data_IF_809980644221
#
_entry.id   IF_809980644221
#
_cell.length_a   1.000
_cell.length_b   1.000
_cell.length_c   1.000
_cell.angle_alpha   90.00
_cell.angle_beta   90.00
_cell.angle_gamma   90.00
#
_symmetry.space_group_name_H-M   'P 1'
#
loop_
_entity.id
_entity.type
_entity.pdbx_description
1 polymer ?
#
# COMPACT_ATOMS: atom_id res chain seq x y z
N UNK A 1 -10.76 6.25 -4.11
CA UNK A 1 -10.79 6.63 -4.98
C UNK A 1 -9.83 6.01 -6.07
N UNK A 2 -8.89 5.37 -5.33
CA UNK A 2 -7.68 4.55 -5.98
C UNK A 2 -7.94 3.71 -6.61
N UNK A 3 -8.81 2.71 -5.89
CA UNK A 3 -9.08 1.58 -6.18
C UNK A 3 -9.82 1.32 -7.76
N UNK A 4 -11.12 2.75 -8.04
CA UNK A 4 -10.73 2.64 -9.27
C UNK A 4 -10.04 3.23 -10.67
N UNK A 5 -9.14 4.38 -10.01
CA UNK A 5 -8.51 4.79 -10.98
C UNK A 5 -7.47 3.65 -11.42
N UNK A 6 -6.92 3.12 -9.83
CA UNK A 6 -5.77 2.33 -10.40
C UNK A 6 -4.51 2.79 -9.97
N UNK A 7 -3.32 2.30 -10.15
CA UNK A 7 -2.20 2.26 -9.10
C UNK A 7 -0.84 2.00 -10.12
N UNK A 8 -0.31 2.29 -11.06
CA UNK A 8 0.59 2.42 -11.95
C UNK A 8 1.69 1.63 -10.92
N UNK A 9 2.32 2.54 -10.07
CA UNK A 9 3.58 2.25 -9.80
C UNK A 9 3.70 0.46 -8.78
N UNK A 10 1.68 0.23 -8.43
CA UNK A 10 1.69 -0.98 -7.93
C UNK A 10 1.17 -1.90 -9.03
N UNK A 11 1.13 -1.87 -10.02
CA UNK A 11 0.77 -2.40 -11.14
C UNK A 11 -1.11 -2.61 -11.53
N UNK A 12 -1.63 -1.80 -10.32
CA UNK A 12 -2.85 -1.84 -10.25
C UNK A 12 -3.74 -1.24 -11.51
N UNK A 13 -4.53 -2.05 -11.90
CA UNK A 13 -5.23 -1.54 -13.43
C UNK A 13 -6.69 -1.34 -12.98
N UNK A 14 -6.65 0.57 -13.36
CA UNK A 14 -8.14 0.95 -12.76
C UNK A 14 -9.22 0.79 -14.02
N UNK A 15 -10.28 1.27 -14.23
CA UNK A 15 -11.36 1.54 -15.13
C UNK A 15 -10.79 2.56 -16.49
N UNK A 16 -10.82 1.72 -17.30
CA UNK A 16 -10.31 2.29 -18.78
C UNK A 16 -11.70 3.43 -19.36
N UNK A 17 -10.88 4.36 -19.74
CA UNK A 17 -11.69 5.99 -19.73
C UNK A 17 -12.26 6.62 -18.42
N UNK A 18 -11.77 6.03 -17.05
CA UNK A 18 -12.05 7.17 -15.52
C UNK A 18 -10.88 7.31 -15.69
N UNK A 19 -10.13 8.98 -15.71
CA UNK A 19 -8.97 9.45 -14.85
C UNK A 19 -9.72 10.33 -13.58
N UNK A 20 -8.47 10.89 -13.34
CA UNK A 20 -8.75 11.99 -11.88
C UNK A 20 -9.88 13.26 -12.03
N UNK A 21 -9.81 13.73 -13.57
CA UNK A 21 -10.63 14.81 -13.34
C UNK A 21 -12.21 14.21 -14.03
N UNK A 22 -11.95 12.40 -14.50
CA UNK A 22 -13.69 12.23 -14.57
C UNK A 22 -14.22 11.52 -13.68
N UNK A 23 -13.32 11.23 -12.69
CA UNK A 23 -14.74 10.51 -11.09
C UNK A 23 -15.21 11.13 -10.88
N UNK A 24 -14.70 12.63 -10.65
CA UNK A 24 -15.72 13.80 -9.97
C UNK A 24 -16.24 14.09 -10.51
N UNK A 25 -16.35 13.99 -11.96
CA UNK A 25 -17.54 14.38 -13.00
C UNK A 25 -18.74 13.28 -13.02
N UNK A 26 -18.57 11.96 -12.79
CA UNK A 26 -19.30 10.55 -12.60
C UNK A 26 -20.12 10.63 -11.17
N UNK A 27 -19.12 10.72 -10.31
CA UNK A 27 -19.76 10.63 -9.07
C UNK A 27 -19.40 11.87 -8.39
N UNK A 28 -19.94 12.60 -8.63
CA UNK A 28 -20.13 14.36 -7.77
C UNK A 28 -19.93 13.73 -6.19
N UNK A 29 -21.37 13.13 -5.64
CA UNK A 29 -21.32 12.94 -4.42
C UNK A 29 -19.62 12.27 -3.72
N UNK A 30 -18.53 12.03 -4.45
CA UNK A 30 -17.40 11.79 -3.75
C UNK A 30 -16.61 12.99 -3.07
N UNK A 31 -17.75 14.05 -3.57
CA UNK A 31 -16.88 15.61 -3.20
C UNK A 31 -16.65 16.22 -1.78
N UNK A 32 -18.16 15.59 -1.74
CA UNK A 32 -18.65 16.06 -0.32
C UNK A 32 -19.16 14.66 0.70
N UNK A 33 -18.87 13.32 0.16
CA UNK A 33 -19.47 12.61 1.55
C UNK A 33 -18.33 11.43 1.07
N UNK A 34 -17.98 10.29 1.78
CA UNK A 34 -17.61 9.26 2.04
C UNK A 34 -18.49 8.20 1.22
N UNK A 35 -17.90 7.42 0.04
CA UNK A 35 -18.53 6.48 -0.59
C UNK A 35 -17.99 4.93 -0.02
N UNK A 36 -18.78 3.73 0.26
CA UNK A 36 -18.54 3.09 0.06
C UNK A 36 -18.59 1.95 -1.82
N UNK A 37 -18.14 0.59 -1.76
CA UNK A 37 -17.88 0.38 -3.33
C UNK A 37 -19.63 -0.35 -3.65
N UNK A 38 -20.69 -0.60 -2.68
CA UNK A 38 -21.79 -0.80 -2.96
C UNK A 38 -22.76 0.52 -3.95
N UNK A 39 -22.36 1.62 -3.08
CA UNK A 39 -23.02 3.31 -3.18
C UNK A 39 -22.67 3.26 -4.76
N UNK A 40 -21.14 3.32 -5.11
CA UNK A 40 -20.72 3.41 -6.53
C UNK A 40 -21.30 1.85 -7.39
N UNK A 41 -21.30 1.06 -7.08
CA UNK A 41 -21.85 0.13 -8.12
C UNK A 41 -23.57 0.36 -7.86
N UNK A 42 -24.02 0.82 -7.32
CA UNK A 42 -25.43 1.42 -7.13
C UNK A 42 -25.65 2.24 -8.44
N UNK A 43 -24.97 3.71 -8.06
CA UNK A 43 -25.01 4.30 -8.85
C UNK A 43 -24.57 4.07 -10.44
N UNK A 44 -23.71 2.99 -10.81
CA UNK A 44 -23.53 2.56 -11.65
C UNK A 44 -24.43 1.48 -12.64
N UNK A 45 -25.33 0.88 -11.80
CA UNK A 45 -26.42 0.10 -11.80
C UNK A 45 -27.09 1.42 -12.43
N UNK A 46 -27.77 2.27 -12.02
CA UNK A 46 -28.58 3.02 -12.12
C UNK A 46 -28.42 3.66 -13.45
N UNK A 47 -27.23 4.32 -13.49
CA UNK A 47 -26.66 4.98 -14.80
C UNK A 47 -26.37 4.14 -16.03
N UNK A 48 -26.25 2.93 -15.97
CA UNK A 48 -25.34 1.86 -16.38
C UNK A 48 -26.03 2.03 -18.14
N UNK A 49 -27.04 3.20 -18.80
CA UNK A 49 -26.80 3.35 -20.29
C UNK A 49 -26.39 4.67 -20.40
N UNK A 50 -25.89 5.39 -19.60
CA UNK A 50 -26.05 7.54 -19.34
C UNK A 50 -24.46 7.47 -20.18
N UNK A 51 -23.59 6.38 -20.04
CA UNK A 51 -22.15 6.60 -19.95
C UNK A 51 -21.29 5.01 -19.86
N UNK A 52 -20.44 4.57 -20.63
CA UNK A 52 -19.24 3.65 -20.77
C UNK A 52 -18.52 3.28 -20.01
N UNK A 53 -18.57 4.46 -19.29
CA UNK A 53 -17.89 4.07 -17.41
C UNK A 53 -18.85 3.04 -16.70
N UNK A 54 -19.92 3.79 -16.92
CA UNK A 54 -20.71 2.57 -15.45
C UNK A 54 -20.73 1.64 -16.15
N UNK A 55 -21.19 1.11 -17.79
CA UNK A 55 -20.88 -0.16 -17.54
C UNK A 55 -19.53 -0.75 -17.40
N UNK A 56 -18.93 -0.25 -17.86
CA UNK A 56 -17.46 -1.23 -17.61
C UNK A 56 -17.31 -1.12 -16.27
N UNK A 57 -17.40 -0.51 -14.84
CA UNK A 57 -17.12 -0.57 -13.51
C UNK A 57 -18.06 -1.66 -13.49
N UNK A 58 -19.32 -1.86 -13.94
CA UNK A 58 -20.40 -3.12 -13.10
C UNK A 58 -19.17 -4.19 -14.00
N UNK A 59 -19.18 -4.51 -14.91
CA UNK A 59 -18.44 -5.38 -15.57
C UNK A 59 -17.05 -5.87 -14.83
N UNK A 60 -16.43 -4.81 -14.09
CA UNK A 60 -15.43 -5.21 -13.63
C UNK A 60 -15.31 -5.30 -11.82
N UNK A 61 -16.97 -5.64 -11.96
CA UNK A 61 -16.93 -5.10 -10.45
C UNK A 61 -15.92 -6.34 -9.42
N UNK A 62 -15.65 -7.46 -9.80
CA UNK A 62 -14.97 -8.82 -8.69
C UNK A 62 -13.67 -8.21 -9.06
N UNK A 63 -12.48 -7.24 -10.31
CA UNK A 63 -11.12 -6.86 -10.17
C UNK A 63 -11.39 -5.60 -9.72
N UNK A 64 -12.32 -4.52 -9.55
CA UNK A 64 -12.77 -3.79 -8.34
C UNK A 64 -12.39 -3.93 -7.17
N UNK A 65 -13.06 -5.19 -6.40
CA UNK A 65 -13.40 -5.34 -5.38
C UNK A 65 -11.86 -6.59 -4.78
N UNK A 66 -11.40 -7.27 -5.47
CA UNK A 66 -9.60 -7.03 -5.63
C UNK A 66 -9.00 -6.34 -5.40
N UNK A 67 -8.97 -5.20 -6.31
CA UNK A 67 -7.93 -4.00 -5.84
C UNK A 67 -8.52 -3.11 -4.41
N UNK A 68 -9.52 -3.24 -4.44
CA UNK A 68 -10.44 -2.22 -2.77
C UNK A 68 -9.41 -3.46 -1.96
N UNK A 69 -9.28 -5.08 -1.95
CA UNK A 69 -8.97 -5.49 -0.49
C UNK A 69 -7.39 -5.60 -0.59
N UNK A 70 -6.65 -5.23 -2.25
CA UNK A 70 -5.40 -5.29 -1.93
C UNK A 70 -4.81 -3.86 -1.44
N UNK A 71 -6.24 -2.55 -1.57
CA UNK A 71 -5.26 -1.15 -1.44
C UNK A 71 -5.55 -0.66 -0.18
N UNK A 72 -6.45 -1.75 0.93
CA UNK A 72 -7.20 -1.62 2.27
C UNK A 72 -6.11 -2.02 2.78
N UNK A 73 -5.49 -0.94 3.89
CA UNK A 73 -4.32 -1.20 4.80
C UNK A 73 -4.93 -1.42 6.12
N UNK A 74 -6.24 -1.17 6.49
CA UNK A 74 -7.02 -1.41 7.40
C UNK A 74 -7.38 -2.70 7.97
N UNK A 75 -7.23 -3.86 7.07
CA UNK A 75 -7.67 -5.24 6.56
C UNK A 75 -6.31 -5.78 6.15
N UNK A 76 -5.37 -5.66 6.76
CA UNK A 76 -4.13 -6.45 6.11
C UNK A 76 -4.03 -8.16 5.87
N UNK A 77 -3.76 -8.39 4.59
CA UNK A 77 -4.24 -9.46 4.48
C UNK A 77 -3.08 -10.56 4.81
N UNK A 78 -3.02 -10.48 6.19
CA UNK A 78 -1.63 -11.13 7.09
C UNK A 78 -2.35 -12.40 7.50
N UNK A 79 -2.32 -13.57 7.46
CA UNK A 79 -2.98 -15.02 8.52
C UNK A 79 -2.69 -14.79 9.86
N UNK A 80 -3.46 -15.50 10.50
CA UNK A 80 -3.31 -15.59 11.87
C UNK A 80 -2.18 -15.78 12.72
N UNK A 81 -1.06 -16.83 11.71
CA UNK A 81 0.69 -17.29 11.81
C UNK A 81 1.11 -15.98 11.61
N UNK A 82 1.25 -15.47 10.64
CA UNK A 82 1.94 -14.06 10.59
C UNK A 82 1.83 -12.87 11.62
N UNK A 83 0.50 -12.78 11.75
CA UNK A 83 0.09 -11.99 13.42
C UNK A 83 0.50 -12.31 14.70
N UNK A 84 0.63 -13.86 14.68
CA UNK A 84 0.91 -14.27 16.43
C UNK A 84 2.62 -13.77 15.92
N UNK A 85 3.24 -14.20 14.72
CA UNK A 85 4.55 -14.23 14.44
C UNK A 85 5.01 -12.39 14.74
N UNK A 86 4.53 -11.42 14.21
CA UNK A 86 4.44 -10.40 14.34
C UNK A 86 4.69 -9.57 15.83
N UNK A 87 3.27 -10.62 16.44
CA UNK A 87 3.50 -10.27 17.97
C UNK A 87 4.29 -10.51 18.74
N UNK A 88 4.53 -11.69 18.18
CA UNK A 88 5.69 -12.49 19.09
C UNK A 88 7.14 -11.41 19.18
N UNK A 89 7.59 -11.19 17.89
CA UNK A 89 8.64 -10.45 17.52
C UNK A 89 8.74 -8.61 17.71
N UNK A 90 7.12 -8.42 18.15
CA UNK A 90 7.73 -7.16 19.18
C UNK A 90 7.47 -7.17 20.73
N UNK A 91 7.51 -8.32 21.05
CA UNK A 91 7.62 -8.75 22.39
C UNK A 91 9.06 -8.55 22.73
N UNK A 92 9.70 -8.65 21.56
CA UNK A 92 11.22 -9.26 21.88
C UNK A 92 11.65 -8.33 22.30
N UNK A 93 13.33 -8.63 22.99
CA UNK A 93 14.31 -7.68 23.05
C UNK A 93 14.39 -7.15 22.06
N UNK A 94 14.84 -5.87 21.57
CA UNK A 94 15.41 -5.13 20.96
C UNK A 94 16.91 -5.55 20.65
N UNK A 95 17.58 -6.66 19.57
CA UNK A 95 18.61 -7.03 19.65
C UNK A 95 20.00 -5.94 19.30
N UNK A 96 20.98 -6.59 19.88
CA UNK A 96 21.89 -5.34 19.87
C UNK A 96 22.12 -5.22 18.16
N UNK A 97 22.62 -4.10 17.84
CA UNK A 97 23.22 -3.63 16.29
C UNK A 97 24.59 -4.60 16.10
N UNK A 98 24.58 -5.42 15.47
CA UNK A 98 25.74 -6.08 14.57
C UNK A 98 26.32 -5.14 13.40
N UNK A 99 27.14 -4.45 13.66
CA UNK A 99 27.60 -3.36 12.69
C UNK A 99 28.83 -3.82 12.11
N UNK A 100 29.22 -5.12 12.73
CA UNK A 100 30.34 -6.05 11.31
C UNK A 100 29.47 -7.00 10.36
N UNK A 101 28.26 -7.59 11.17
CA UNK A 101 27.38 -8.18 10.54
C UNK A 101 26.36 -7.61 8.98
N UNK A 102 25.77 -6.09 9.71
CA UNK A 102 25.65 -5.11 8.54
C UNK A 102 26.36 -4.97 7.48
N UNK A 103 27.97 -4.39 7.91
CA UNK A 103 28.85 -3.59 6.85
C UNK A 103 29.07 -5.25 5.75
N UNK A 104 28.93 -6.22 6.38
CA UNK A 104 28.95 -7.71 5.62
C UNK A 104 27.95 -7.82 4.56
N UNK A 105 26.88 -7.60 5.10
CA UNK A 105 25.33 -8.03 4.03
C UNK A 105 25.74 -6.65 3.16
N UNK A 106 25.77 -5.73 3.25
CA UNK A 106 25.75 -4.15 2.99
C UNK A 106 26.98 -4.42 1.36
N UNK A 107 27.82 -5.20 2.14
CA UNK A 107 29.58 -5.39 0.67
C UNK A 107 28.45 -6.79 -0.14
N UNK A 108 27.96 -7.41 0.08
CA UNK A 108 27.61 -9.03 -0.38
C UNK A 108 26.23 -8.05 -1.40
N UNK A 109 25.20 -7.27 -0.69
CA UNK A 109 24.62 -6.83 -1.54
C UNK A 109 25.14 -6.18 -2.99
N UNK A 110 26.18 -5.69 -2.98
CA UNK A 110 27.16 -4.94 -3.62
C UNK A 110 26.59 -3.12 -3.92
N UNK A 111 25.77 -2.46 -2.05
CA UNK A 111 25.21 -1.42 -2.09
C UNK A 111 26.91 -0.91 -2.21
N UNK A 112 28.10 -0.74 -2.12
CA UNK A 112 29.11 -0.30 -1.71
C UNK A 112 29.08 1.53 -2.28
N UNK A 113 28.22 1.55 -3.59
CA UNK A 113 28.67 3.15 -3.75
C UNK A 113 27.44 3.93 -3.11
N UNK A 114 26.42 3.68 -2.50
CA UNK A 114 25.03 4.30 -2.27
C UNK A 114 24.95 5.11 -0.86
N UNK A 115 26.12 4.57 -0.03
CA UNK A 115 26.67 5.41 1.30
C UNK A 115 28.36 5.32 1.31
N UNK A 116 28.55 6.84 1.41
CA UNK A 116 29.67 7.23 1.35
C UNK A 116 30.97 6.75 2.07
N UNK A 117 30.15 7.08 3.50
CA UNK A 117 31.24 6.74 4.52
C UNK A 117 30.43 5.71 5.56
N UNK A 118 30.23 4.34 5.27
CA UNK A 118 29.59 3.31 5.92
C UNK A 118 29.65 3.49 7.51
N UNK A 119 31.02 3.63 7.64
CA UNK A 119 31.20 3.10 9.40
C UNK A 119 30.53 4.47 10.33
N UNK A 120 30.90 5.95 9.42
CA UNK A 120 30.45 6.98 10.22
C UNK A 120 28.62 7.18 10.10
N UNK A 121 27.95 6.77 8.86
CA UNK A 121 26.72 6.66 8.60
C UNK A 121 25.82 5.98 9.40
N UNK A 122 26.36 3.96 10.15
CA UNK A 122 26.27 3.38 10.75
C UNK A 122 26.34 4.52 12.14
N UNK A 123 27.83 4.71 12.71
CA UNK A 123 27.52 5.56 13.97
C UNK A 123 26.36 6.66 14.08
N UNK A 124 26.48 7.45 13.03
CA UNK A 124 25.04 8.38 13.14
C UNK A 124 24.18 8.39 13.42
N UNK A 125 23.45 6.85 12.63
CA UNK A 125 22.06 7.08 12.79
C UNK A 125 22.24 5.98 13.95
N UNK A 126 22.26 4.71 14.12
CA UNK A 126 22.24 3.66 14.99
C UNK A 126 22.81 4.06 16.46
N UNK A 127 23.84 4.88 16.67
CA UNK A 127 24.35 5.08 18.42
C UNK A 127 23.09 5.15 19.40
N UNK A 128 22.19 5.80 18.95
CA UNK A 128 20.90 6.59 19.68
C UNK A 128 20.38 5.07 20.20
N UNK A 129 20.57 3.96 19.49
CA UNK A 129 19.43 2.49 19.72
C UNK A 129 20.51 1.66 20.64
N UNK A 130 21.49 2.70 20.84
CA UNK A 130 22.78 1.57 21.81
C UNK A 130 22.16 1.77 23.08
N UNK A 131 21.67 0.82 23.86
CA UNK A 131 21.46 1.42 25.41
C UNK A 131 19.40 1.50 25.30
N UNK A 132 19.33 1.03 24.12
CA UNK A 132 17.77 0.51 24.32
C UNK A 132 17.44 -0.75 25.20
N UNK A 133 17.23 -0.75 26.41
CA UNK A 133 16.82 -1.70 27.19
C UNK A 133 15.28 -1.91 27.19
N UNK A 134 14.33 -1.94 26.69
CA UNK A 134 12.70 -2.44 27.32
C UNK A 134 12.93 -2.48 28.73
#
# INVERSE_FOLDING_TARGET
HKTLLGDNSDNIKGIKGLGEKGIFKKFPELKTQEMNLDDIFDICARKYKDHVVYSRIIQDQSRIETNYKVMDLSVPMIDDKGKQHISELIDEDIPELREDLFIQLYNEDKLGGMIRNLETWIKNNFEHFKGYKN
#
